data_IF_711316055448
#
_entry.id   IF_711316055448
#
_cell.length_a   1.000
_cell.length_b   1.000
_cell.length_c   1.000
_cell.angle_alpha   90.00
_cell.angle_beta   90.00
_cell.angle_gamma   90.00
#
_symmetry.space_group_name_H-M   'P 1'
#
loop_
_entity.id
_entity.type
_entity.pdbx_description
1 polymer ?
#
# COMPACT_ATOMS: atom_id res chain seq x y z
N UNK A 1 -28.24 36.72 -57.69
CA UNK A 1 -26.53 36.95 -57.27
C UNK A 1 -26.58 35.70 -56.12
N UNK A 2 -25.63 35.00 -56.64
CA UNK A 2 -25.09 34.16 -55.79
C UNK A 2 -24.34 34.86 -54.85
N UNK A 3 -24.82 34.13 -53.39
CA UNK A 3 -23.42 34.67 -52.48
C UNK A 3 -23.75 33.26 -51.66
N UNK A 4 -22.73 32.40 -51.86
CA UNK A 4 -21.67 31.70 -51.01
C UNK A 4 -22.48 31.51 -49.56
N UNK A 5 -21.71 30.27 -49.08
CA UNK A 5 -21.77 29.68 -48.39
C UNK A 5 -21.41 30.12 -46.66
N UNK A 6 -21.72 29.54 -45.45
CA UNK A 6 -21.65 29.76 -44.47
C UNK A 6 -21.76 28.75 -43.60
N UNK A 7 -20.89 27.69 -43.10
CA UNK A 7 -21.23 26.37 -42.63
C UNK A 7 -21.32 27.02 -41.11
N UNK A 8 -22.32 26.62 -40.32
CA UNK A 8 -22.35 26.85 -38.65
C UNK A 8 -22.73 25.47 -37.90
N UNK A 9 -21.88 24.48 -38.53
CA UNK A 9 -21.95 23.40 -37.15
C UNK A 9 -20.63 23.11 -36.34
N UNK A 10 -20.58 23.90 -35.28
CA UNK A 10 -19.88 23.98 -34.39
C UNK A 10 -20.21 24.13 -32.89
N UNK A 11 -21.48 23.16 -32.12
CA UNK A 11 -21.65 23.12 -30.62
C UNK A 11 -21.46 22.11 -30.51
N UNK A 12 -21.18 21.20 -30.49
CA UNK A 12 -21.38 19.30 -29.97
C UNK A 12 -19.34 18.31 -29.68
N UNK A 13 -18.33 19.26 -30.59
CA UNK A 13 -17.17 18.48 -30.63
C UNK A 13 -16.09 19.13 -29.67
N UNK A 14 -16.13 19.28 -28.17
CA UNK A 14 -15.38 19.71 -27.39
C UNK A 14 -15.40 18.97 -25.93
N UNK A 15 -15.61 17.49 -25.85
CA UNK A 15 -15.04 16.64 -25.16
C UNK A 15 -13.99 15.45 -25.28
N UNK A 16 -13.13 15.58 -26.49
CA UNK A 16 -12.46 14.22 -26.51
C UNK A 16 -11.45 14.88 -27.43
N UNK A 17 -10.27 15.19 -26.83
CA UNK A 17 -8.61 15.63 -26.98
C UNK A 17 -8.38 16.47 -25.34
N UNK A 18 -7.63 15.42 -24.62
CA UNK A 18 -6.48 14.21 -24.67
C UNK A 18 -7.15 13.06 -23.50
N UNK A 19 -6.91 11.62 -24.06
CA UNK A 19 -6.78 10.50 -23.49
C UNK A 19 -4.90 10.51 -23.91
N UNK A 20 -4.03 11.37 -23.26
CA UNK A 20 -2.82 11.45 -23.10
C UNK A 20 -2.68 10.09 -22.27
N UNK A 21 -1.74 9.05 -22.96
CA UNK A 21 -1.52 8.18 -22.31
C UNK A 21 -1.33 7.76 -20.38
N UNK A 22 -2.52 7.14 -20.08
CA UNK A 22 -3.28 7.20 -19.31
C UNK A 22 -2.15 6.28 -17.87
N UNK A 23 -0.91 6.36 -17.06
CA UNK A 23 -0.26 6.16 -16.36
C UNK A 23 -1.05 5.44 -15.88
N UNK A 24 -0.56 4.12 -15.88
CA UNK A 24 -1.23 2.45 -15.68
C UNK A 24 -0.75 2.37 -14.17
N UNK A 25 -1.58 2.92 -13.17
CA UNK A 25 -1.44 2.35 -11.51
C UNK A 25 -1.26 1.12 -11.24
N UNK A 26 -0.90 0.12 -10.31
CA UNK A 26 -0.47 -0.50 -9.91
C UNK A 26 -1.15 -1.23 -8.76
N UNK A 27 -1.88 -2.00 -8.45
CA UNK A 27 -2.07 -2.54 -7.13
C UNK A 27 -1.20 -2.98 -5.89
N UNK A 28 -0.57 -2.81 -5.01
CA UNK A 28 0.58 -3.45 -4.28
C UNK A 28 0.18 -3.33 -3.15
N UNK A 29 0.10 -5.02 -3.21
CA UNK A 29 -0.20 -5.59 -1.86
C UNK A 29 1.28 -6.93 -1.78
N UNK A 30 2.05 -6.39 -0.30
CA UNK A 30 3.17 -7.18 -0.15
C UNK A 30 3.14 -7.72 1.41
N UNK A 31 3.50 -8.88 1.72
CA UNK A 31 3.61 -9.53 2.70
C UNK A 31 5.11 -9.70 3.35
N UNK A 32 5.36 -8.77 5.04
CA UNK A 32 6.09 -8.76 5.96
C UNK A 32 6.11 -9.50 7.42
N UNK A 33 6.93 -10.78 7.46
CA UNK A 33 6.90 -11.59 8.41
C UNK A 33 7.39 -10.94 9.54
N UNK A 34 6.71 -10.52 10.42
CA UNK A 34 7.05 -10.08 11.77
C UNK A 34 6.82 -11.14 13.12
N UNK A 35 8.56 -11.10 14.05
CA UNK A 35 8.61 -12.23 14.73
C UNK A 35 8.75 -11.41 15.98
N UNK A 36 8.67 -11.49 17.45
CA UNK A 36 8.18 -11.13 18.85
C UNK A 36 9.49 -9.88 18.80
N UNK A 37 10.40 -10.20 18.47
CA UNK A 37 11.65 -9.10 18.28
C UNK A 37 11.47 -7.84 17.04
N UNK A 38 10.33 -8.04 16.85
CA UNK A 38 10.09 -6.98 16.07
C UNK A 38 8.94 -6.05 15.99
N UNK A 39 7.77 -6.86 16.69
CA UNK A 39 6.41 -6.44 16.77
C UNK A 39 6.63 -4.89 17.24
N UNK A 40 7.32 -5.07 18.44
CA UNK A 40 7.62 -3.72 19.46
C UNK A 40 8.02 -2.59 18.33
N UNK A 41 8.80 -2.87 17.49
CA UNK A 41 9.21 -1.62 16.66
C UNK A 41 7.90 -1.20 15.74
N UNK A 42 7.55 -2.29 14.76
CA UNK A 42 6.52 -1.92 14.39
C UNK A 42 5.05 -1.28 14.68
N UNK A 43 4.90 -1.37 15.96
CA UNK A 43 3.97 -0.73 16.78
C UNK A 43 4.75 1.14 16.88
N UNK A 44 6.04 0.85 17.25
CA UNK A 44 6.61 2.37 17.23
C UNK A 44 6.12 3.00 15.95
N UNK A 45 6.41 2.53 14.88
CA UNK A 45 6.49 2.72 13.86
C UNK A 45 5.01 3.16 13.07
N UNK A 46 3.90 2.49 13.14
CA UNK A 46 2.46 2.29 12.78
C UNK A 46 1.45 3.15 14.02
N UNK A 47 2.18 3.61 14.87
CA UNK A 47 1.62 4.55 15.85
C UNK A 47 1.60 5.37 16.13
N UNK A 48 3.35 6.04 15.47
CA UNK A 48 3.47 6.98 15.28
C UNK A 48 4.57 7.48 16.88
N UNK A 49 4.36 6.48 17.86
CA UNK A 49 5.03 6.75 19.30
C UNK A 49 6.50 7.53 19.26
N UNK A 50 7.41 7.32 18.34
CA UNK A 50 8.42 7.38 18.60
C UNK A 50 8.42 8.64 17.26
N UNK A 51 9.45 9.36 16.90
CA UNK A 51 10.12 9.98 16.17
C UNK A 51 11.01 8.75 15.33
N UNK A 52 10.64 9.08 13.74
CA UNK A 52 11.33 8.23 12.92
C UNK A 52 12.71 8.90 13.00
N UNK A 53 13.83 7.67 12.90
CA UNK A 53 15.52 8.18 12.74
C UNK A 53 16.36 7.51 11.40
N UNK A 54 14.88 6.89 10.38
CA UNK A 54 15.33 5.89 9.28
C UNK A 54 14.25 6.75 8.08
N UNK A 55 13.40 7.48 8.48
CA UNK A 55 12.22 8.13 7.52
C UNK A 55 12.13 9.69 7.64
N UNK A 56 12.89 10.35 6.89
CA UNK A 56 12.67 11.82 7.27
C UNK A 56 11.74 12.48 5.95
N UNK A 57 10.81 11.64 5.49
CA UNK A 57 9.63 11.72 4.69
C UNK A 57 8.49 12.17 5.62
N UNK A 58 8.69 11.90 7.08
CA UNK A 58 7.02 11.65 7.19
C UNK A 58 7.14 12.83 8.24
N UNK A 59 5.92 13.59 7.68
CA UNK A 59 4.65 14.75 8.17
C UNK A 59 4.11 14.83 9.18
N UNK A 60 4.94 15.16 10.12
CA UNK A 60 4.57 15.63 11.32
C UNK A 60 2.85 16.16 11.46
N UNK A 61 2.82 17.29 10.61
CA UNK A 61 1.85 18.13 10.59
C UNK A 61 0.16 17.18 10.12
N UNK A 62 0.78 16.24 9.31
CA UNK A 62 -0.46 15.22 8.84
C UNK A 62 -0.25 13.78 9.64
N UNK A 63 -0.06 14.06 10.39
CA UNK A 63 0.10 12.42 11.22
C UNK A 63 -1.31 12.17 12.10
N UNK A 64 -1.82 13.54 12.35
CA UNK A 64 -3.25 13.42 12.78
C UNK A 64 -4.18 12.77 11.72
N UNK A 65 -3.71 12.56 10.40
CA UNK A 65 -4.37 12.18 9.19
C UNK A 65 -4.40 10.74 9.29
N UNK A 66 -3.76 10.53 9.94
CA UNK A 66 -3.29 8.39 10.16
C UNK A 66 -4.11 8.06 10.71
N UNK A 67 -5.16 6.91 10.34
CA UNK A 67 -6.26 6.03 11.14
C UNK A 67 -6.02 4.56 11.45
N UNK A 68 -6.65 3.86 11.99
CA UNK A 68 -6.83 2.44 12.00
C UNK A 68 -8.05 1.83 12.16
N UNK A 69 -8.09 1.01 10.64
CA UNK A 69 -9.56 0.73 10.82
C UNK A 69 -9.78 -0.52 11.72
N UNK A 70 -9.08 -1.12 12.21
CA UNK A 70 -9.57 -2.01 13.56
C UNK A 70 -8.97 -1.62 14.76
N UNK A 71 -9.14 -0.59 14.91
CA UNK A 71 -8.64 -0.08 16.87
C UNK A 71 -8.69 1.38 16.73
N UNK A 72 -9.82 1.61 17.67
CA UNK A 72 -10.21 3.28 17.88
C UNK A 72 -9.45 3.73 18.61
N UNK A 73 -8.15 3.05 19.00
CA UNK A 73 -7.08 3.92 19.62
C UNK A 73 -5.82 2.70 19.94
N UNK A 74 -4.82 3.88 20.18
CA UNK A 74 -3.64 2.99 19.96
C UNK A 74 -2.97 1.82 21.06
N UNK A 75 -2.72 0.74 21.06
CA UNK A 75 -2.78 -0.71 21.57
C UNK A 75 -1.03 -1.15 21.57
N UNK A 76 -1.29 -1.88 22.79
CA UNK A 76 -0.09 -2.45 22.63
C UNK A 76 0.07 -3.71 21.37
N UNK A 77 0.75 -3.86 20.74
CA UNK A 77 0.86 -4.81 19.55
C UNK A 77 1.29 -6.38 19.96
N UNK A 78 2.06 -6.42 21.07
CA UNK A 78 2.12 -7.88 22.15
C UNK A 78 1.49 -8.21 22.74
N UNK A 79 0.62 -7.32 23.64
CA UNK A 79 -0.26 -7.84 24.34
C UNK A 79 -1.78 -7.87 23.04
N UNK A 80 -2.37 -7.71 22.50
CA UNK A 80 -3.19 -8.14 21.31
C UNK A 80 -2.70 -9.26 20.66
N UNK A 81 -1.32 -9.49 19.92
CA UNK A 81 -1.30 -10.43 19.21
C UNK A 81 -1.42 -11.99 20.25
N UNK A 82 -0.86 -11.62 21.69
CA UNK A 82 -1.00 -12.43 22.52
C UNK A 82 -2.53 -13.35 22.48
N UNK A 83 -3.38 -11.94 23.12
CA UNK A 83 -4.76 -12.31 23.27
C UNK A 83 -5.38 -13.17 21.89
N UNK A 84 -5.08 -12.44 20.96
CA UNK A 84 -5.40 -13.38 19.50
C UNK A 84 -5.08 -14.68 19.61
N UNK A 85 -3.92 -15.38 19.97
CA UNK A 85 -3.39 -16.14 19.81
C UNK A 85 -3.92 -17.48 20.76
N UNK A 86 -3.90 -16.73 22.12
CA UNK A 86 -4.28 -17.23 23.35
C UNK A 86 -6.01 -17.64 23.54
N UNK A 87 -6.42 -16.59 22.81
CA UNK A 87 -7.99 -16.80 22.84
C UNK A 87 -8.34 -18.50 21.61
N UNK A 88 -7.17 -18.71 21.07
CA UNK A 88 -8.19 -19.83 19.67
C UNK A 88 -6.62 -20.83 19.60
N UNK A 89 -6.11 -20.41 20.66
CA UNK A 89 -5.43 -22.14 20.67
C UNK A 89 -5.19 -22.86 21.35
N UNK A 90 -5.27 -24.01 20.64
CA UNK A 90 -6.02 -25.45 21.12
C UNK A 90 -5.05 -26.39 22.10
N UNK A 91 -3.65 -25.99 21.62
CA UNK A 91 -2.40 -26.68 22.62
C UNK A 91 -1.75 -26.12 23.71
N UNK A 92 -1.20 -26.82 24.79
CA UNK A 92 -0.65 -26.68 25.46
C UNK A 92 0.47 -25.98 25.45
N UNK A 93 1.51 -26.41 24.40
CA UNK A 93 3.13 -25.98 24.05
C UNK A 93 3.41 -24.68 23.71
N UNK A 94 4.12 -23.47 24.78
CA UNK A 94 4.63 -22.53 24.39
C UNK A 94 4.91 -22.04 22.88
N UNK A 95 4.31 -20.83 22.82
CA UNK A 95 4.63 -20.67 20.86
C UNK A 95 6.31 -20.52 21.00
N UNK A 96 6.78 -21.07 20.64
CA UNK A 96 8.12 -20.84 19.83
C UNK A 96 8.69 -19.53 19.62
N UNK A 97 9.94 -19.29 20.20
CA UNK A 97 10.67 -17.55 20.39
C UNK A 97 11.08 -17.45 19.26
N UNK A 98 11.18 -17.78 18.10
CA UNK A 98 11.33 -17.61 16.69
C UNK A 98 9.86 -18.29 15.46
N UNK A 99 8.81 -17.78 16.21
CA UNK A 99 7.45 -17.44 15.18
C UNK A 99 7.30 -16.74 14.64
N UNK A 100 7.15 -16.85 13.47
CA UNK A 100 5.86 -15.77 12.91
C UNK A 100 4.71 -15.53 13.61
N UNK A 101 4.97 -14.14 14.43
CA UNK A 101 3.30 -14.00 15.27
C UNK A 101 2.72 -13.56 14.56
N UNK A 102 3.05 -12.49 13.57
CA UNK A 102 2.45 -11.38 12.56
C UNK A 102 3.04 -11.62 11.18
N UNK A 103 1.70 -11.62 9.76
CA UNK A 103 2.16 -11.66 8.76
C UNK A 103 1.88 -9.88 8.24
N UNK A 104 2.07 -8.76 8.43
CA UNK A 104 1.79 -7.64 7.83
C UNK A 104 1.82 -7.57 6.51
N UNK A 105 0.55 -6.96 6.13
CA UNK A 105 0.46 -6.79 4.51
C UNK A 105 0.59 -5.08 4.70
N UNK A 106 1.77 -5.03 3.74
CA UNK A 106 1.53 -3.42 3.02
C UNK A 106 0.96 -3.42 2.00
N UNK A 107 -0.07 -2.42 2.33
CA UNK A 107 -1.20 -1.75 0.94
C UNK A 107 -1.59 -0.54 0.55
N UNK A 108 -1.10 -0.84 -0.89
CA UNK A 108 -0.89 0.89 -1.45
C UNK A 108 -1.06 0.62 -2.83
N UNK A 109 -0.66 1.85 -3.76
CA UNK A 109 -0.40 2.03 -5.32
C UNK A 109 0.78 3.01 -5.20
N UNK A 110 0.55 3.88 -6.19
CA UNK A 110 1.55 5.00 -6.81
C UNK A 110 0.62 6.27 -5.94
N UNK A 111 1.42 7.22 -6.12
CA UNK A 111 1.27 8.37 -5.89
C UNK A 111 0.11 8.99 -7.25
N UNK A 112 0.46 8.77 -8.14
CA UNK A 112 -0.49 9.31 -9.05
C UNK A 112 -2.05 8.60 -9.37
N UNK A 113 -1.95 7.64 -8.50
CA UNK A 113 -3.71 6.85 -8.22
C UNK A 113 -4.06 7.60 -7.07
N UNK A 114 -3.43 8.00 -6.14
CA UNK A 114 -3.93 8.44 -4.88
C UNK A 114 -4.31 9.92 -5.16
N UNK A 115 -3.77 10.73 -5.61
CA UNK A 115 -3.78 12.33 -6.19
C UNK A 115 -5.16 12.26 -6.83
N UNK A 116 -5.47 11.43 -7.78
CA UNK A 116 -6.38 10.94 -8.42
C UNK A 116 -8.23 10.82 -7.83
N UNK A 117 -7.79 10.77 -6.55
CA UNK A 117 -8.95 10.45 -5.38
C UNK A 117 -9.03 11.18 -4.61
N UNK A 118 -10.85 11.84 -4.90
CA UNK A 118 -10.99 12.60 -2.92
C UNK A 118 -10.66 11.65 -1.76
N UNK A 119 -10.33 12.02 -0.76
CA UNK A 119 -10.30 11.94 0.20
C UNK A 119 -10.95 10.46 1.23
N UNK A 120 -12.71 10.91 0.10
CA UNK A 120 -13.34 9.43 0.56
C UNK A 120 -13.17 8.38 0.07
N UNK A 121 -12.78 8.40 -1.51
CA UNK A 121 -12.47 7.50 -2.22
C UNK A 121 -11.00 7.07 -1.88
N UNK A 122 -10.44 7.63 -1.15
CA UNK A 122 -8.71 6.95 -0.68
C UNK A 122 -9.05 6.53 0.35
N UNK A 123 -9.99 6.80 1.80
CA UNK A 123 -10.68 6.31 2.98
C UNK A 123 -11.64 4.52 2.09
N UNK A 124 -12.48 5.01 1.46
CA UNK A 124 -12.96 3.99 0.68
C UNK A 124 -12.14 2.28 0.18
N UNK A 125 -11.10 3.31 -0.37
CA UNK A 125 -10.18 1.88 -0.96
C UNK A 125 -9.18 0.93 0.43
N UNK A 126 -9.27 1.78 1.27
CA UNK A 126 -8.63 0.54 2.57
C UNK A 126 -9.25 0.34 3.23
N UNK A 127 -10.56 0.67 2.97
CA UNK A 127 -12.09 0.10 3.81
C UNK A 127 -12.18 -1.40 3.03
N UNK A 128 -12.05 -1.46 1.65
CA UNK A 128 -12.04 -2.60 0.43
C UNK A 128 -11.42 -3.58 0.93
N UNK A 129 -9.89 -3.44 0.64
CA UNK A 129 -8.95 -4.06 1.13
C UNK A 129 -8.94 -4.28 2.60
N UNK A 130 -9.32 -4.09 3.68
CA UNK A 130 -9.19 -4.13 4.64
C UNK A 130 -10.07 -5.15 5.42
N UNK A 131 -11.62 -5.05 4.14
CA UNK A 131 -12.95 -6.12 4.05
C UNK A 131 -12.28 -7.38 3.38
N UNK A 132 -11.44 -7.45 2.17
CA UNK A 132 -10.89 -8.13 1.68
C UNK A 132 -10.68 -9.23 2.59
N UNK A 133 -9.42 -9.13 3.17
CA UNK A 133 -8.53 -9.23 4.02
C UNK A 133 -9.12 -9.92 5.34
N UNK A 134 -9.61 -8.80 5.72
CA UNK A 134 -10.75 -9.75 6.95
C UNK A 134 -11.54 -10.73 6.95
N UNK A 135 -11.98 -10.99 5.72
CA UNK A 135 -12.83 -11.90 5.10
C UNK A 135 -11.99 -13.33 4.85
N UNK A 136 -10.76 -12.72 4.12
CA UNK A 136 -10.17 -14.18 3.63
C UNK A 136 -9.16 -14.45 5.07
N UNK A 137 -8.88 -13.99 6.26
CA UNK A 137 -8.04 -14.82 6.43
C UNK A 137 -8.59 -14.38 8.62
N UNK A 138 -10.00 -13.93 8.58
CA UNK A 138 -11.06 -13.82 9.25
C UNK A 138 -10.78 -12.38 10.36
N UNK A 139 -11.42 -12.29 10.99
CA UNK A 139 -11.95 -10.44 11.48
C UNK A 139 -11.33 -10.00 12.76
N UNK A 140 -11.13 -11.54 13.47
CA UNK A 140 -10.80 -11.98 14.61
C UNK A 140 -8.94 -11.87 14.27
N UNK A 141 -8.42 -12.55 13.48
CA UNK A 141 -7.08 -12.57 13.35
C UNK A 141 -6.37 -11.38 13.14
N UNK A 142 -6.98 -10.26 12.42
CA UNK A 142 -6.80 -8.82 12.30
C UNK A 142 -5.81 -8.12 13.61
N UNK A 143 -4.79 -8.09 14.09
CA UNK A 143 -4.62 -7.27 15.04
C UNK A 143 -4.93 -5.77 14.82
N UNK A 144 -4.52 -4.91 14.07
CA UNK A 144 -4.17 -3.58 13.32
C UNK A 144 -4.98 -3.76 11.98
N UNK A 145 -5.08 -2.16 11.41
CA UNK A 145 -5.05 -2.07 10.21
C UNK A 145 -5.02 -0.56 9.79
N UNK A 146 -3.38 0.13 10.26
CA UNK A 146 -2.66 1.43 10.05
C UNK A 146 -2.54 1.87 8.65
N UNK A 147 -3.83 3.09 8.39
CA UNK A 147 -3.23 3.73 7.34
C UNK A 147 -2.16 4.67 7.76
N UNK A 148 -1.43 5.25 6.99
CA UNK A 148 -0.54 5.94 7.11
C UNK A 148 -0.77 7.06 5.74
N UNK A 149 -1.09 8.20 6.06
CA UNK A 149 -1.39 9.45 5.07
C UNK A 149 0.07 10.36 5.20
N UNK A 150 0.35 10.69 6.41
CA UNK A 150 1.66 11.41 6.51
C UNK A 150 3.24 10.71 6.10
N UNK A 151 2.84 10.17 5.22
CA UNK A 151 4.03 10.22 4.23
C UNK A 151 3.72 9.86 2.25
N UNK A 152 5.04 10.13 1.80
CA UNK A 152 4.68 10.31 0.23
C UNK A 152 3.69 9.77 -0.09
N UNK A 153 3.20 8.67 -0.09
CA UNK A 153 2.19 7.58 -0.82
C UNK A 153 1.53 7.29 0.21
N UNK A 154 -0.43 7.19 0.54
CA UNK A 154 -1.11 6.78 1.62
C UNK A 154 -0.62 4.99 1.24
N UNK A 155 -0.54 4.61 2.29
CA UNK A 155 -0.80 3.16 2.52
C UNK A 155 -1.10 2.26 3.87
N UNK A 156 -1.47 1.41 3.82
CA UNK A 156 -1.87 1.04 4.99
C UNK A 156 -0.78 -0.35 5.51
N UNK A 157 -1.04 -0.41 6.57
CA UNK A 157 -0.39 -1.52 7.26
C UNK A 157 -1.28 -2.79 7.94
N UNK A 158 -1.48 -3.85 7.22
CA UNK A 158 -2.09 -4.54 8.22
C UNK A 158 -1.95 -5.83 8.62
N UNK A 159 -2.03 -6.03 9.59
CA UNK A 159 -1.37 -6.92 10.91
C UNK A 159 -2.15 -7.94 10.95
N UNK A 160 -1.92 -9.57 10.27
CA UNK A 160 -2.62 -10.34 10.28
C UNK A 160 -1.81 -11.47 11.18
N UNK A 161 -2.35 -12.18 12.55
CA UNK A 161 -1.73 -13.30 13.22
C UNK A 161 -2.66 -14.43 12.40
N UNK A 162 -1.29 -15.28 12.03
CA UNK A 162 -1.69 -16.44 11.45
C UNK A 162 -1.95 -17.63 11.97
N UNK A 163 -3.38 -17.54 12.96
CA UNK A 163 -4.38 -18.21 13.47
C UNK A 163 -4.72 -19.20 12.51
N UNK A 164 -4.76 -20.66 12.50
CA UNK A 164 -5.49 -21.40 12.12
C UNK A 164 -5.68 -22.77 12.53
N UNK A 165 -6.93 -23.66 12.69
CA UNK A 165 -7.15 -24.96 13.22
C UNK A 165 -6.97 -24.42 14.69
N UNK A 166 -6.72 -24.04 15.70
CA UNK A 166 -6.28 -23.46 16.77
C UNK A 166 -5.20 -23.56 16.89
N UNK A 167 -3.70 -22.93 15.63
CA UNK A 167 -2.71 -23.16 15.74
C UNK A 167 -2.03 -21.83 15.19
N UNK A 168 -0.71 -21.46 15.52
CA UNK A 168 -0.12 -20.45 14.73
C UNK A 168 0.68 -21.04 13.67
N UNK A 169 0.25 -20.54 12.27
CA UNK A 169 0.32 -21.50 11.10
C UNK A 169 1.06 -20.45 9.88
N UNK A 170 2.20 -19.46 10.35
CA UNK A 170 2.50 -18.30 9.71
C UNK A 170 3.12 -18.61 8.00
N UNK A 171 3.67 -19.64 7.97
CA UNK A 171 3.85 -20.38 7.03
C UNK A 171 3.05 -21.43 5.74
N UNK A 172 1.85 -21.89 6.60
CA UNK A 172 0.87 -22.37 5.87
C UNK A 172 -0.19 -21.57 5.45
N UNK A 173 -0.85 -20.87 5.90
CA UNK A 173 -1.71 -19.54 5.85
C UNK A 173 -1.05 -18.74 4.81
N UNK A 174 0.57 -18.02 4.72
CA UNK A 174 1.22 -17.58 3.71
C UNK A 174 1.91 -18.47 2.89
N UNK A 175 1.55 -18.97 2.49
CA UNK A 175 2.25 -19.80 1.65
C UNK A 175 2.40 -19.32 -0.25
N UNK A 176 3.27 -19.84 -0.68
CA UNK A 176 3.57 -19.34 -1.81
C UNK A 176 2.38 -19.64 -2.90
N UNK A 177 0.96 -20.50 -3.06
CA UNK A 177 -0.23 -20.49 -3.30
C UNK A 177 -0.92 -18.91 -2.95
N UNK A 178 -0.93 -18.48 -1.79
CA UNK A 178 -1.64 -17.71 -1.29
C UNK A 178 -0.75 -16.33 -1.48
N UNK A 179 0.47 -16.14 -1.46
CA UNK A 179 0.97 -14.93 -2.32
C UNK A 179 0.33 -14.62 -3.55
N UNK A 180 0.58 -15.70 -4.70
CA UNK A 180 0.14 -15.59 -5.19
C UNK A 180 -1.45 -15.45 -5.54
N UNK A 181 -2.02 -15.24 -4.77
CA UNK A 181 -3.95 -14.77 -4.52
C UNK A 181 -3.52 -13.83 -4.37
N UNK A 182 -2.90 -13.10 -3.50
CA UNK A 182 -2.93 -11.83 -2.90
C UNK A 182 -2.73 -10.94 -4.33
N UNK A 183 -1.14 -11.43 -5.47
CA UNK A 183 -1.20 -10.78 -6.22
C UNK A 183 -2.28 -10.87 -7.28
N UNK A 184 -3.22 -11.92 -7.17
CA UNK A 184 -4.17 -11.41 -8.36
C UNK A 184 -5.51 -11.46 -7.58
N UNK A 185 -6.21 -11.85 -7.19
CA UNK A 185 -7.35 -11.73 -5.73
C UNK A 185 -7.45 -9.76 -5.59
N UNK A 186 -6.28 -9.20 -4.61
CA UNK A 186 -6.46 -8.12 -4.42
C UNK A 186 -6.93 -7.19 -5.22
N UNK A 187 -6.03 -7.34 -6.63
CA UNK A 187 -6.55 -5.85 -8.00
C UNK A 187 -8.01 -6.23 -8.74
N UNK A 188 -8.00 -7.56 -8.73
CA UNK A 188 -9.57 -8.22 -9.22
C UNK A 188 -10.72 -7.76 -7.85
N UNK A 189 -10.61 -7.54 -6.89
CA UNK A 189 -11.22 -6.80 -5.99
C UNK A 189 -11.42 -5.35 -6.32
N UNK A 190 -10.61 -4.93 -5.80
CA UNK A 190 -10.36 -3.39 -6.40
C UNK A 190 -10.93 -2.72 -7.42
N UNK A 191 -10.47 -3.63 -8.63
CA UNK A 191 -11.42 -3.26 -10.13
C UNK A 191 -12.70 -3.72 -9.97
N UNK A 192 -13.49 -4.38 -8.73
CA UNK A 192 -14.74 -4.04 -8.91
C UNK A 192 -15.95 -3.65 -7.97
N UNK A 193 -14.41 -3.15 -7.42
CA UNK A 193 -15.16 -1.60 -6.56
C UNK A 193 -15.06 -0.24 -7.58
N UNK A 194 -14.44 -0.40 -8.46
CA UNK A 194 -14.51 0.49 -9.43
C UNK A 194 -13.17 1.51 -9.84
N UNK A 195 -11.69 0.86 -8.50
CA UNK A 195 -10.36 1.36 -8.36
C UNK A 195 -9.54 0.46 -9.90
N UNK A 196 -9.46 1.63 -10.66
CA UNK A 196 -8.86 0.70 -12.16
C UNK A 196 -7.38 1.09 -11.87
N UNK A 197 -6.89 -0.43 -11.25
CA UNK A 197 -5.97 -0.74 -10.95
C UNK A 197 -5.48 -2.38 -11.59
N UNK A 198 -3.91 -2.54 -11.98
CA UNK A 198 -3.15 -3.44 -12.53
C UNK A 198 -2.55 -4.17 -12.01
N UNK A 199 -2.86 -5.33 -11.89
CA UNK A 199 -1.92 -6.43 -11.40
C UNK A 199 -0.32 -6.05 -11.62
N UNK A 200 0.49 -6.64 -11.07
CA UNK A 200 1.77 -6.43 -10.84
C UNK A 200 2.19 -7.86 -11.95
N UNK A 201 3.61 -7.41 -12.53
CA UNK A 201 3.65 -8.73 -13.92
C UNK A 201 4.04 -10.24 -12.96
N UNK A 202 3.21 -11.29 -13.96
CA UNK A 202 3.27 -12.23 -13.70
C UNK A 202 4.96 -12.72 -13.58
N UNK A 203 5.02 -13.47 -12.66
CA UNK A 203 6.66 -14.25 -12.74
C UNK A 203 7.83 -13.00 -12.80
N UNK A 204 7.51 -11.58 -12.50
CA UNK A 204 8.65 -11.01 -12.12
C UNK A 204 9.62 -11.20 -11.61
N UNK A 205 11.12 -11.30 -11.95
CA UNK A 205 12.21 -11.52 -11.61
C UNK A 205 12.52 -10.16 -10.64
N UNK A 206 11.71 -8.83 -10.14
CA UNK A 206 12.10 -7.77 -9.51
C UNK A 206 12.57 -8.30 -8.40
N UNK A 207 13.48 -8.29 -7.43
CA UNK A 207 13.88 -8.24 -5.95
C UNK A 207 13.44 -7.20 -5.59
N UNK A 208 12.48 -7.35 -4.13
CA UNK A 208 12.67 -6.05 -3.06
C UNK A 208 13.65 -5.38 -2.22
N UNK A 209 13.58 -4.37 -2.74
CA UNK A 209 14.85 -3.48 -2.14
C UNK A 209 14.04 -2.43 -1.17
N UNK A 210 14.29 -2.79 0.01
CA UNK A 210 14.17 -1.64 1.33
C UNK A 210 14.10 -0.45 0.90
N UNK A 211 13.46 0.38 1.47
CA UNK A 211 12.42 1.49 1.93
C UNK A 211 13.69 2.39 1.34
N UNK A 212 14.45 2.75 2.33
CA UNK A 212 15.67 3.57 2.37
C UNK A 212 16.46 3.40 0.86
N UNK A 213 16.81 2.11 0.11
CA UNK A 213 17.60 1.69 -0.74
C UNK A 213 16.67 2.52 -2.11
N UNK A 214 16.30 1.96 -1.86
CA UNK A 214 14.99 2.04 -2.80
C UNK A 214 14.46 4.14 -2.83
N UNK A 215 14.40 4.67 -2.19
CA UNK A 215 14.61 6.34 -2.34
C UNK A 215 15.93 6.61 -2.37
N UNK A 216 16.88 6.30 -2.10
CA UNK A 216 18.43 6.57 -2.65
C UNK A 216 18.54 6.60 -4.39
N UNK A 217 18.00 5.14 -4.54
CA UNK A 217 18.11 4.85 -5.95
C UNK A 217 17.12 5.38 -7.00
N UNK A 218 16.14 5.95 -6.37
CA UNK A 218 15.47 6.95 -7.34
C UNK A 218 15.37 8.41 -7.15
N UNK A 219 16.47 9.19 -6.06
CA UNK A 219 16.75 9.54 -6.14
C UNK A 219 17.92 10.16 -7.13
N UNK A 220 19.23 9.07 -6.91
CA UNK A 220 20.11 8.91 -7.74
C UNK A 220 19.52 9.20 -9.38
N UNK A 221 18.29 8.71 -9.84
CA UNK A 221 17.77 8.68 -11.31
C UNK A 221 17.29 10.14 -11.33
N UNK A 222 16.83 11.04 -10.72
CA UNK A 222 15.89 12.26 -10.49
C UNK A 222 17.53 13.04 -11.28
N UNK A 223 17.95 12.86 -10.49
CA UNK A 223 19.60 13.94 -10.56
C UNK A 223 20.23 13.64 -11.70
N UNK A 224 20.18 12.27 -12.10
CA UNK A 224 20.81 11.96 -13.55
C UNK A 224 20.25 12.65 -14.88
N UNK A 225 18.30 12.71 -14.39
CA UNK A 225 17.61 13.00 -15.41
C UNK A 225 17.68 14.53 -15.49
N UNK A 226 17.58 15.02 -14.17
CA UNK A 226 17.97 16.23 -14.30
C UNK A 226 19.07 16.83 -14.49
N UNK A 227 20.44 16.41 -14.60
CA UNK A 227 21.91 16.70 -15.29
C UNK A 227 21.76 16.90 -16.92
N UNK A 228 21.43 15.80 -17.12
CA UNK A 228 21.08 15.84 -18.85
C UNK A 228 20.07 17.00 -19.35
N UNK A 229 19.04 16.62 -19.10
CA UNK A 229 18.29 18.00 -19.40
C UNK A 229 18.38 19.34 -19.26
N UNK A 230 19.46 19.44 -17.83
CA UNK A 230 20.20 20.98 -17.90
C UNK A 230 21.53 20.87 -18.72
N UNK A 231 21.80 20.04 -19.18
CA UNK A 231 23.20 20.09 -20.00
C UNK A 231 22.32 20.24 -21.18
N UNK A 232 21.13 19.88 -21.96
CA UNK A 232 20.55 19.91 -23.06
C UNK A 232 20.17 21.68 -23.21
N UNK A 233 19.49 22.06 -22.18
CA UNK A 233 19.01 23.27 -22.24
C UNK A 233 20.40 24.57 -22.04
N UNK A 234 21.43 23.70 -21.48
CA UNK A 234 22.73 24.62 -22.15
C UNK A 234 23.29 25.20 -23.32
N UNK A 235 23.14 23.34 -23.85
CA UNK A 235 23.74 23.39 -25.11
C UNK A 235 22.73 24.27 -25.91
N UNK A 236 21.16 24.46 -26.01
CA UNK A 236 19.80 25.28 -26.36
C UNK A 236 20.22 26.54 -26.64
N UNK A 237 20.78 27.08 -24.94
CA UNK A 237 21.27 28.35 -24.91
C UNK A 237 22.57 28.90 -25.22
N UNK A 238 23.13 28.33 -25.34
CA UNK A 238 24.64 28.66 -26.26
C UNK A 238 24.86 28.63 -27.64
N UNK A 239 23.98 27.85 -28.28
CA UNK A 239 23.58 27.91 -29.90
C UNK A 239 22.80 29.17 -30.39
#
# INVERSE_FOLDING_TARGET
MEVVAGKSENASHLCHLKRSDLHMSYAVCRMQKVKSAGLKGMQFHNQRERKSRTNDDIDHERTRENYDLKNDKNIDYNERVKEIIESQKTGTRKTRKDAVLVNELLVTSDRDFFEQLDPGEQKRFFEESYKLFSERYGKQNIAYATVHNDEQTPHMHLGVVPMRDGKLQGKNVFNRQELLWLQDKFPEHMKKQGFELKRGERGSDRKHIETAKFKKQTLEKEIDFLEKNLAVKKDEWTA
#
